data_IF_319850453481
#
_entry.id   IF_319850453481
#
_cell.length_a   1.000
_cell.length_b   1.000
_cell.length_c   1.000
_cell.angle_alpha   90.00
_cell.angle_beta   90.00
_cell.angle_gamma   90.00
#
_symmetry.space_group_name_H-M   'P 1'
#
loop_
_entity.id
_entity.type
_entity.pdbx_description
1 polymer ?
#
# COMPACT_ATOMS: atom_id res chain seq x y z
N UNK A 1 15.86 -3.61 0.66
CA UNK A 1 16.51 -2.91 -0.90
C UNK A 1 17.73 -2.37 -0.64
N UNK A 2 18.77 -1.88 -0.06
CA UNK A 2 20.06 -1.65 0.53
C UNK A 2 20.60 -3.08 0.38
N UNK A 3 20.09 -3.37 1.69
CA UNK A 3 20.71 -5.11 1.74
C UNK A 3 21.14 -6.24 0.75
N UNK A 4 19.99 -6.04 0.16
CA UNK A 4 19.99 -7.16 -1.20
C UNK A 4 20.54 -6.62 -2.76
N UNK A 5 20.79 -5.27 -2.91
CA UNK A 5 22.01 -4.85 -3.81
C UNK A 5 23.13 -5.01 -3.48
N UNK A 6 23.85 -5.11 -1.74
CA UNK A 6 25.04 -4.86 -1.74
C UNK A 6 25.58 -6.28 -1.32
N UNK A 7 24.79 -7.34 -1.06
CA UNK A 7 24.58 -8.79 -1.13
C UNK A 7 25.27 -9.00 0.35
N UNK A 8 24.52 -7.94 1.69
CA UNK A 8 24.82 -8.06 2.71
C UNK A 8 23.87 -8.69 3.91
N UNK A 9 23.57 -9.16 5.24
CA UNK A 9 22.59 -9.34 5.96
C UNK A 9 21.72 -8.15 6.14
N UNK A 10 20.50 -7.85 6.32
CA UNK A 10 19.84 -7.31 6.69
C UNK A 10 20.13 -6.14 8.21
N UNK A 11 20.46 -7.42 9.23
CA UNK A 11 21.33 -6.98 10.53
C UNK A 11 22.59 -5.62 10.28
N UNK A 12 22.86 -5.50 9.54
CA UNK A 12 24.33 -4.84 8.82
C UNK A 12 23.45 -3.31 8.40
N UNK A 13 22.37 -3.07 8.11
CA UNK A 13 21.58 -2.13 7.63
C UNK A 13 20.92 -1.07 8.79
N UNK A 14 21.46 0.02 9.13
CA UNK A 14 20.71 0.98 9.77
C UNK A 14 19.71 1.97 9.23
N UNK A 15 18.45 2.01 9.44
CA UNK A 15 17.97 3.59 8.65
C UNK A 15 17.80 4.50 10.22
N UNK A 16 17.55 5.58 9.45
CA UNK A 16 17.24 6.34 10.23
C UNK A 16 16.45 7.54 9.33
N UNK A 17 15.09 7.51 10.15
CA UNK A 17 13.69 8.28 9.78
C UNK A 17 13.29 9.10 11.01
N UNK A 18 12.53 9.75 10.61
CA UNK A 18 11.87 10.71 12.00
C UNK A 18 12.38 11.96 12.47
N UNK A 19 13.83 12.43 12.47
CA UNK A 19 14.55 12.96 13.08
C UNK A 19 14.91 13.85 12.04
N UNK A 20 14.01 15.08 12.06
CA UNK A 20 14.23 15.97 11.51
C UNK A 20 15.97 16.89 11.54
N UNK A 21 16.46 16.68 12.19
CA UNK A 21 17.88 17.34 12.25
C UNK A 21 18.61 16.32 11.77
N UNK A 22 18.51 15.36 11.11
CA UNK A 22 19.52 14.65 10.58
C UNK A 22 19.11 14.46 8.95
N UNK A 23 17.86 14.05 8.99
CA UNK A 23 17.08 13.46 7.76
C UNK A 23 17.04 14.61 6.66
N UNK A 24 16.93 14.21 5.28
CA UNK A 24 16.30 15.52 4.51
C UNK A 24 14.96 15.68 4.50
N UNK A 25 14.58 16.82 3.58
CA UNK A 25 13.05 16.66 3.80
C UNK A 25 11.72 15.81 3.31
N UNK A 26 11.09 14.77 3.83
CA UNK A 26 10.32 13.88 3.31
C UNK A 26 8.73 14.38 2.86
N UNK A 27 8.15 14.12 1.79
CA UNK A 27 6.93 14.70 1.69
C UNK A 27 5.84 13.84 2.02
N UNK A 28 6.11 12.93 3.04
CA UNK A 28 5.33 12.20 3.46
C UNK A 28 4.65 10.88 3.04
N UNK A 29 4.17 9.88 2.90
CA UNK A 29 3.50 8.75 2.64
C UNK A 29 2.51 8.43 1.97
N UNK A 30 1.59 9.70 1.68
CA UNK A 30 0.30 9.71 1.05
C UNK A 30 0.37 9.03 -0.69
N UNK A 31 -0.44 8.59 -1.11
CA UNK A 31 -0.93 8.17 -2.39
C UNK A 31 -0.16 6.69 -2.30
N UNK A 32 0.21 6.09 -1.20
CA UNK A 32 1.14 4.76 -0.66
C UNK A 32 2.14 4.14 -1.35
N UNK A 33 2.76 5.56 -1.62
CA UNK A 33 3.91 5.49 -2.51
C UNK A 33 5.71 5.26 -1.84
N UNK A 34 5.31 5.46 -0.72
CA UNK A 34 7.02 4.97 -0.32
C UNK A 34 8.13 3.69 -0.49
N UNK A 35 7.47 2.84 -0.51
CA UNK A 35 7.88 1.66 -1.26
C UNK A 35 8.40 2.11 -2.66
N UNK A 36 7.41 2.27 -4.03
CA UNK A 36 7.58 2.69 -4.72
C UNK A 36 9.00 4.16 -5.16
N UNK A 37 8.56 5.31 -4.23
CA UNK A 37 9.68 6.64 -4.54
C UNK A 37 10.78 6.18 -4.07
N UNK A 38 10.85 6.01 -2.14
CA UNK A 38 11.71 5.57 -1.59
C UNK A 38 12.77 4.75 -1.75
N UNK A 39 11.81 3.36 -2.08
CA UNK A 39 12.49 2.39 -2.41
C UNK A 39 13.43 2.39 -3.57
N UNK A 40 13.16 2.99 -4.93
CA UNK A 40 14.10 3.32 -6.20
C UNK A 40 15.26 4.42 -5.49
N UNK A 41 14.80 5.44 -4.90
CA UNK A 41 16.24 6.26 -4.29
C UNK A 41 17.14 5.52 -3.12
N UNK A 42 16.65 4.74 -2.58
CA UNK A 42 16.83 3.81 -2.24
C UNK A 42 17.91 2.83 -2.76
N UNK A 43 17.29 2.17 -3.92
CA UNK A 43 18.10 1.24 -5.20
C UNK A 43 19.07 2.09 -5.81
N UNK A 44 18.97 3.64 -5.83
CA UNK A 44 19.93 4.21 -6.67
C UNK A 44 21.01 4.56 -5.58
N UNK A 45 20.69 4.78 -4.65
CA UNK A 45 21.94 5.21 -4.20
C UNK A 45 22.67 3.83 -3.09
N UNK A 46 22.10 2.19 -3.38
CA UNK A 46 22.71 1.38 -2.71
C UNK A 46 23.77 1.50 -4.74
N UNK A 47 23.22 1.56 -5.42
CA UNK A 47 24.06 0.79 -6.56
C UNK A 47 25.43 1.66 -7.11
N UNK A 48 25.09 3.15 -6.40
CA UNK A 48 25.90 4.16 -6.64
C UNK A 48 26.97 3.53 -5.39
N UNK A 49 26.54 2.98 -4.21
CA UNK A 49 27.52 2.82 -3.05
C UNK A 49 28.52 1.08 -4.08
N UNK A 50 27.33 0.43 -4.18
CA UNK A 50 28.18 -0.78 -4.73
C UNK A 50 29.72 -0.66 -5.60
N UNK A 51 29.23 0.58 -6.60
CA UNK A 51 30.10 0.79 -7.48
C UNK A 51 31.11 1.55 -7.37
N UNK A 52 31.07 2.20 -5.66
CA UNK A 52 32.69 2.56 -5.26
C UNK A 52 33.09 1.57 -4.23
N UNK A 53 32.31 0.65 -3.68
CA UNK A 53 33.01 -0.55 -3.51
C UNK A 53 33.54 -1.45 -4.11
N UNK A 54 33.09 -1.98 -5.58
CA UNK A 54 33.41 -2.75 -6.64
C UNK A 54 34.57 -2.36 -6.76
N UNK A 55 34.86 -1.13 -7.30
CA UNK A 55 35.99 -0.36 -7.12
C UNK A 55 37.48 -0.84 -6.47
N UNK A 56 36.83 -0.65 -5.02
CA UNK A 56 37.93 -0.56 -3.81
C UNK A 56 38.41 -2.35 -3.94
N UNK A 57 37.29 -3.07 -4.24
CA UNK A 57 37.43 -4.97 -4.51
C UNK A 57 38.31 -5.33 -5.77
N UNK A 58 38.48 -4.41 -6.43
CA UNK A 58 39.11 -4.65 -7.91
C UNK A 58 40.78 -4.73 -7.74
N UNK A 59 41.08 -2.96 -6.85
CA UNK A 59 42.18 -2.30 -6.43
C UNK A 59 42.81 -3.77 -5.27
N UNK A 60 41.86 -3.95 -4.61
CA UNK A 60 42.71 -4.91 -3.61
C UNK A 60 42.31 -6.25 -3.92
N UNK A 61 42.09 -6.72 -5.07
CA UNK A 61 41.76 -8.61 -5.62
C UNK A 61 42.83 -8.41 -6.85
N UNK A 62 43.41 -7.23 -7.40
CA UNK A 62 44.19 -6.77 -8.32
C UNK A 62 43.44 -7.52 -9.43
N UNK A 63 42.52 -6.92 -9.79
CA UNK A 63 41.31 -7.61 -11.04
C UNK A 63 40.19 -6.20 -11.65
N UNK A 64 39.80 -6.29 -12.46
CA UNK A 64 38.96 -5.38 -13.22
C UNK A 64 37.58 -5.41 -12.42
N UNK A 65 36.67 -3.91 -12.23
CA UNK A 65 35.43 -4.18 -11.70
C UNK A 65 34.40 -5.13 -11.81
N UNK A 66 34.42 -4.97 -13.30
CA UNK A 66 33.84 -5.89 -14.31
C UNK A 66 33.69 -7.73 -14.17
N UNK A 67 35.17 -7.42 -12.95
CA UNK A 67 35.30 -9.26 -12.74
C UNK A 67 34.80 -9.52 -11.21
N UNK A 68 34.86 -8.52 -10.80
CA UNK A 68 34.14 -8.37 -8.98
C UNK A 68 32.84 -8.99 -9.27
N UNK A 69 32.84 -10.08 -7.85
CA UNK A 69 31.56 -10.36 -7.68
C UNK A 69 31.13 -10.49 -6.07
N UNK A 70 30.03 -10.09 -5.59
CA UNK A 70 29.98 -9.90 -4.11
C UNK A 70 28.32 -10.48 -3.92
N UNK A 71 29.21 -12.25 -2.82
CA UNK A 71 27.94 -13.22 -2.56
C UNK A 71 28.44 -13.09 -1.07
N UNK A 72 28.00 -12.80 -0.37
CA UNK A 72 27.52 -13.10 1.08
C UNK A 72 28.53 -12.90 2.00
N UNK A 73 28.60 -11.50 1.92
CA UNK A 73 29.77 -10.49 2.57
C UNK A 73 30.61 -10.45 1.54
N UNK A 74 31.41 -11.64 0.55
CA UNK A 74 32.60 -11.43 0.15
C UNK A 74 32.80 -11.54 -1.06
N UNK A 75 33.84 -10.60 -1.24
CA UNK A 75 33.93 -9.93 -2.65
C UNK A 75 35.19 -10.98 -3.45
N UNK A 76 34.86 -11.30 -5.04
CA UNK A 76 35.56 -12.52 -5.10
C UNK A 76 35.84 -11.43 -6.47
N UNK A 77 37.06 -11.97 -7.56
CA UNK A 77 37.52 -11.88 -8.70
C UNK A 77 37.69 -13.43 -9.90
N UNK A 78 36.62 -13.40 -10.14
CA UNK A 78 35.65 -14.24 -11.07
C UNK A 78 36.23 -15.89 -10.41
N UNK A 79 37.11 -16.56 -11.15
CA UNK A 79 37.49 -18.33 -10.25
C UNK A 79 38.15 -18.12 -9.29
N UNK A 80 39.13 -16.71 -8.67
CA UNK A 80 39.70 -16.83 -7.94
C UNK A 80 39.32 -17.45 -6.52
N UNK A 81 40.41 -18.01 -5.91
CA UNK A 81 39.70 -19.03 -4.46
C UNK A 81 40.17 -17.62 -3.25
N UNK A 82 41.00 -16.82 -3.66
CA UNK A 82 41.04 -15.62 -2.74
C UNK A 82 39.62 -14.55 -3.43
N UNK A 83 39.25 -14.13 -1.60
CA UNK A 83 38.17 -13.23 -1.51
C UNK A 83 38.63 -12.22 -0.78
N UNK A 84 37.83 -11.08 -1.03
CA UNK A 84 38.01 -10.06 0.47
C UNK A 84 36.52 -9.57 0.99
N UNK A 85 36.82 -9.18 2.49
CA UNK A 85 35.73 -9.57 3.11
C UNK A 85 35.00 -7.80 2.91
N UNK A 86 33.59 -7.61 3.11
CA UNK A 86 32.88 -6.53 3.13
C UNK A 86 33.88 -5.51 4.27
N UNK A 87 34.00 -5.65 5.18
CA UNK A 87 34.99 -4.80 5.89
C UNK A 87 36.27 -4.43 5.71
N UNK A 88 37.25 -5.61 4.83
CA UNK A 88 38.38 -5.02 4.16
C UNK A 88 38.02 -4.46 3.00
N UNK A 89 37.22 -4.31 2.00
CA UNK A 89 36.85 -3.60 0.67
C UNK A 89 36.69 -1.99 1.19
N UNK A 90 35.30 -1.90 2.33
CA UNK A 90 35.34 -0.40 3.15
C UNK A 90 36.60 -0.40 3.57
N UNK A 91 37.47 -0.39 4.36
CA UNK A 91 38.92 -0.76 4.77
C UNK A 91 39.74 0.20 3.41
N UNK A 92 39.55 -0.27 1.93
CA UNK A 92 40.32 -0.07 1.07
C UNK A 92 39.81 1.26 0.05
N UNK A 93 38.28 1.41 0.26
CA UNK A 93 37.71 2.19 -0.07
C UNK A 93 37.71 3.49 0.83
N UNK A 94 37.76 3.49 1.86
CA UNK A 94 38.25 4.79 3.11
C UNK A 94 39.19 5.33 2.35
N UNK A 95 40.56 4.39 2.02
CA UNK A 95 41.69 5.47 1.41
C UNK A 95 41.69 6.39 0.77
N UNK A 96 40.88 6.37 0.20
CA UNK A 96 40.51 7.52 -0.88
C UNK A 96 40.16 8.97 -0.37
N UNK A 97 38.59 8.72 0.28
CA UNK A 97 38.13 9.44 0.95
C UNK A 97 37.61 9.95 2.83
N UNK A 98 38.48 9.00 3.51
CA UNK A 98 37.93 8.90 4.86
C UNK A 98 36.93 9.07 4.80
N UNK A 99 36.04 8.93 4.53
CA UNK A 99 34.46 8.69 4.73
C UNK A 99 33.87 8.32 3.56
N UNK A 100 32.61 7.20 3.17
CA UNK A 100 32.44 7.06 1.71
C UNK A 100 30.45 7.44 2.39
N UNK A 101 30.01 8.51 1.45
CA UNK A 101 29.01 9.30 1.39
C UNK A 101 28.27 8.99 -0.08
N UNK A 102 26.98 8.78 -0.38
CA UNK A 102 26.43 8.35 -1.32
C UNK A 102 25.26 9.03 -1.37
N UNK A 103 24.34 9.40 -2.52
CA UNK A 103 23.08 9.73 -2.74
C UNK A 103 22.17 8.74 -3.82
N UNK A 104 20.90 9.01 -3.68
CA UNK A 104 20.46 8.43 -4.55
C UNK A 104 18.97 8.95 -4.43
N UNK A 105 18.53 9.40 -5.90
CA UNK A 105 16.65 10.21 -5.81
C UNK A 105 16.58 9.56 -6.66
N UNK A 106 14.93 9.45 -6.72
CA UNK A 106 14.13 9.13 -7.87
C UNK A 106 12.71 10.43 -7.72
N UNK A 107 12.56 10.30 -8.93
CA UNK A 107 11.30 11.45 -9.29
C UNK A 107 10.36 10.72 -10.51
N UNK A 108 9.07 10.45 -10.37
CA UNK A 108 8.58 10.55 -11.85
C UNK A 108 8.75 11.69 -13.04
N UNK A 109 9.00 11.08 -13.91
CA UNK A 109 8.58 12.01 -14.95
C UNK A 109 7.08 12.51 -15.28
N UNK A 110 6.43 13.47 -15.14
CA UNK A 110 5.42 13.85 -15.36
C UNK A 110 5.07 14.12 -16.74
N UNK A 111 6.03 14.54 -18.03
CA UNK A 111 5.72 14.45 -19.22
C UNK A 111 5.70 13.42 -19.84
N UNK A 112 6.39 12.13 -19.86
CA UNK A 112 6.70 11.19 -20.00
C UNK A 112 5.03 10.22 -20.27
N UNK A 113 4.47 10.61 -19.13
CA UNK A 113 2.85 9.92 -19.29
C UNK A 113 1.81 10.39 -20.41
N UNK A 114 2.24 11.20 -20.92
CA UNK A 114 1.18 11.94 -21.85
C UNK A 114 -0.52 12.54 -21.24
N UNK A 115 -0.47 12.64 -20.19
CA UNK A 115 -1.44 12.18 -19.18
C UNK A 115 -2.37 13.48 -19.44
N UNK A 116 -3.78 13.10 -20.08
CA UNK A 116 -4.37 14.26 -20.54
C UNK A 116 -4.98 14.63 -19.61
N UNK A 117 -4.60 16.56 -19.71
CA UNK A 117 -5.86 16.39 -18.30
C UNK A 117 -6.84 16.67 -18.54
N UNK A 118 -7.69 15.45 -17.76
CA UNK A 118 -9.19 15.72 -17.76
C UNK A 118 -9.98 16.50 -16.08
N UNK A 119 -10.62 17.03 -17.02
CA UNK A 119 -11.22 18.31 -15.85
C UNK A 119 -10.46 18.52 -14.47
N UNK A 120 -9.16 19.00 -15.18
CA UNK A 120 -8.49 19.61 -13.81
C UNK A 120 -8.03 18.60 -12.75
N UNK A 121 -7.77 17.38 -13.36
CA UNK A 121 -7.17 16.79 -13.16
C UNK A 121 -6.26 15.88 -13.64
N UNK A 122 -4.86 15.75 -14.00
CA UNK A 122 -3.96 14.93 -14.75
C UNK A 122 -3.98 13.24 -13.67
N UNK A 123 -4.73 12.22 -14.89
CA UNK A 123 -4.65 11.04 -15.01
C UNK A 123 -3.17 10.59 -15.40
N UNK A 124 -2.80 10.08 -14.67
CA UNK A 124 -1.30 9.36 -15.02
C UNK A 124 0.20 9.92 -14.63
N UNK A 125 -0.08 10.60 -13.57
CA UNK A 125 0.99 11.03 -12.84
C UNK A 125 2.02 9.87 -11.83
N UNK A 126 1.76 8.74 -12.30
CA UNK A 126 2.55 7.80 -11.52
C UNK A 126 2.61 6.99 -12.25
N UNK A 127 3.81 6.08 -12.27
CA UNK A 127 4.58 5.09 -13.06
C UNK A 127 4.20 3.44 -12.83
N UNK A 128 3.41 3.48 -11.52
CA UNK A 128 2.72 1.89 -11.25
C UNK A 128 1.74 1.96 -10.78
N UNK A 129 0.68 1.17 -11.19
CA UNK A 129 -1.18 1.10 -10.94
C UNK A 129 -1.25 -0.23 -10.23
N UNK A 130 -1.28 -0.46 -8.92
CA UNK A 130 -1.99 -1.40 -8.24
C UNK A 130 -3.46 -1.86 -8.89
N UNK A 131 -4.22 -2.98 -8.89
CA UNK A 131 -5.13 -3.52 -8.93
C UNK A 131 -5.53 -4.40 -7.38
N UNK A 132 -6.47 -4.38 -7.17
CA UNK A 132 -7.82 -4.61 -5.84
C UNK A 132 -8.89 -5.08 -6.46
N UNK A 133 -9.28 -6.38 -5.92
CA UNK A 133 -10.68 -6.94 -6.19
C UNK A 133 -10.68 -7.21 -4.66
N UNK A 134 -12.82 -7.24 -4.55
CA UNK A 134 -12.71 -7.86 -3.11
C UNK A 134 -14.15 -8.26 -3.86
N UNK A 135 -14.33 -9.59 -2.17
CA UNK A 135 -15.70 -9.81 -2.11
C UNK A 135 -16.27 -9.93 -0.58
N UNK A 136 -17.09 -9.26 -0.49
CA UNK A 136 -17.58 -9.10 0.98
C UNK A 136 -19.07 -9.80 0.97
N UNK A 137 -18.99 -10.67 2.47
CA UNK A 137 -20.28 -11.55 2.86
C UNK A 137 -20.33 -10.39 3.53
N UNK A 138 -21.89 -10.28 3.91
CA UNK A 138 -22.43 -9.51 5.11
C UNK A 138 -23.88 -10.74 5.58
N UNK A 139 -23.87 -10.33 6.92
CA UNK A 139 -25.35 -10.53 7.60
C UNK A 139 -26.32 -8.67 7.87
N UNK A 140 -27.60 -9.07 7.62
CA UNK A 140 -28.46 -7.85 8.03
C UNK A 140 -29.93 -8.18 8.70
N UNK A 141 -29.84 -7.28 9.86
CA UNK A 141 -30.91 -7.40 10.78
C UNK A 141 -32.09 -6.64 10.30
N UNK A 142 -32.75 -7.11 9.15
CA UNK A 142 -34.13 -6.18 9.00
C UNK A 142 -34.72 -5.42 10.01
N UNK A 143 -35.00 -5.90 11.27
CA UNK A 143 -35.80 -5.13 12.23
C UNK A 143 -35.15 -4.13 13.01
N UNK A 144 -33.47 -4.46 12.89
CA UNK A 144 -32.65 -2.99 13.48
C UNK A 144 -32.02 -2.57 12.59
N UNK A 145 -31.88 -3.18 10.90
CA UNK A 145 -31.13 -2.59 10.25
C UNK A 145 -29.18 -2.48 10.41
N UNK A 146 -29.13 -3.24 11.33
CA UNK A 146 -27.43 -3.70 11.37
C UNK A 146 -27.16 -4.40 10.57
N UNK A 147 -26.30 -4.07 9.85
CA UNK A 147 -24.86 -4.77 8.86
C UNK A 147 -24.14 -5.26 9.87
N UNK A 148 -23.47 -6.59 9.74
CA UNK A 148 -22.84 -7.42 10.10
C UNK A 148 -21.59 -7.85 8.99
N UNK A 149 -20.37 -7.30 8.68
CA UNK A 149 -19.45 -8.10 7.45
C UNK A 149 -18.99 -9.34 8.73
N UNK A 150 -19.42 -10.49 7.68
CA UNK A 150 -19.41 -11.97 8.19
C UNK A 150 -17.66 -12.06 7.76
N UNK A 151 -17.01 -11.89 6.74
CA UNK A 151 -15.76 -12.18 5.81
C UNK A 151 -15.46 -11.10 4.49
N UNK A 152 -14.51 -10.93 4.48
CA UNK A 152 -13.57 -10.49 3.85
C UNK A 152 -12.82 -11.15 2.65
N UNK A 153 -12.49 -11.26 1.41
CA UNK A 153 -11.38 -11.92 0.75
C UNK A 153 -11.25 -10.49 -0.73
N UNK A 154 -9.46 -10.18 -0.41
CA UNK A 154 -9.26 -9.85 -0.83
C UNK A 154 -7.92 -10.14 -2.25
N UNK A 155 -7.82 -9.58 -3.37
CA UNK A 155 -6.76 -10.30 -4.23
C UNK A 155 -6.27 -8.38 -4.40
N UNK A 156 -5.09 -8.74 -3.95
CA UNK A 156 -4.13 -7.07 -4.29
C UNK A 156 -2.96 -7.49 -5.16
N UNK A 157 -2.80 -6.52 -6.03
CA UNK A 157 -1.47 -6.67 -6.98
C UNK A 157 -0.44 -5.34 -6.41
N UNK A 158 0.46 -5.79 -5.49
CA UNK A 158 1.50 -5.11 -4.88
C UNK A 158 2.82 -4.71 -6.00
N UNK A 159 2.94 -5.59 -7.00
CA UNK A 159 4.15 -6.06 -7.93
C UNK A 159 4.55 -7.03 -7.80
N UNK A 160 5.59 -6.43 -6.12
CA UNK A 160 6.47 -7.50 -5.72
C UNK A 160 6.59 -7.53 -4.37
N UNK A 161 6.25 -8.27 -3.82
CA UNK A 161 5.75 -8.48 -1.99
C UNK A 161 7.25 -8.59 -1.44
N UNK A 162 7.95 -7.37 -1.12
CA UNK A 162 8.75 -7.75 -0.46
C UNK A 162 9.19 -8.03 0.84
N UNK A 163 7.81 -7.70 1.42
CA UNK A 163 7.83 -8.59 2.60
C UNK A 163 6.46 -8.53 2.81
N UNK A 164 5.83 -9.95 2.49
CA UNK A 164 4.11 -10.59 2.91
C UNK A 164 3.88 -10.43 3.90
N UNK A 165 4.56 -10.27 5.28
CA UNK A 165 3.67 -10.04 6.68
C UNK A 165 3.23 -8.62 6.31
N UNK A 166 4.27 -7.51 5.91
CA UNK A 166 3.70 -6.26 6.41
C UNK A 166 2.60 -6.01 5.43
N UNK A 167 2.61 -6.63 3.85
CA UNK A 167 1.66 -6.38 2.93
C UNK A 167 0.31 -6.93 3.19
N UNK A 168 0.21 -7.93 3.50
CA UNK A 168 -0.75 -8.51 3.98
C UNK A 168 -1.53 -7.88 5.18
N UNK A 169 -0.73 -7.05 6.62
CA UNK A 169 -1.05 -5.75 7.19
C UNK A 169 -1.48 -4.98 6.54
N UNK A 170 -1.37 -4.38 5.65
CA UNK A 170 -1.23 -3.41 4.69
C UNK A 170 -2.67 -3.32 3.94
N UNK A 171 -2.99 -4.36 3.48
CA UNK A 171 -4.18 -4.41 2.88
C UNK A 171 -5.06 -5.07 3.77
N UNK A 172 -5.04 -5.79 5.13
CA UNK A 172 -5.99 -6.18 6.14
C UNK A 172 -6.44 -4.51 6.71
N UNK A 173 -5.34 -3.42 7.27
CA UNK A 173 -5.59 -2.21 7.27
C UNK A 173 -6.87 -1.32 6.74
N UNK A 174 -6.57 -1.42 5.72
CA UNK A 174 -7.08 -0.69 4.50
C UNK A 174 -8.45 -1.00 4.29
N UNK A 175 -8.97 -2.51 4.09
CA UNK A 175 -9.96 -2.94 4.26
C UNK A 175 -10.89 -2.45 5.51
N UNK A 176 -9.88 -2.43 6.68
CA UNK A 176 -11.09 -1.69 7.95
C UNK A 176 -11.21 -0.41 7.99
N UNK A 177 -10.35 -0.01 7.07
CA UNK A 177 -10.10 1.69 7.09
C UNK A 177 -11.48 1.81 6.33
N UNK A 178 -11.30 1.26 5.43
CA UNK A 178 -12.82 1.18 4.40
C UNK A 178 -13.78 0.98 4.74
N UNK A 179 -14.09 0.14 5.85
CA UNK A 179 -15.15 -0.25 6.78
C UNK A 179 -15.47 0.57 7.58
N UNK A 180 -15.00 1.40 8.13
CA UNK A 180 -14.76 2.75 8.96
C UNK A 180 -15.88 4.16 8.10
N UNK A 181 -15.49 4.09 7.52
CA UNK A 181 -15.53 5.05 5.89
C UNK A 181 -17.04 4.55 5.53
N UNK A 182 -17.03 3.60 5.26
CA UNK A 182 -18.41 2.63 4.91
C UNK A 182 -19.64 3.06 5.86
N UNK A 183 -19.28 2.73 6.72
CA UNK A 183 -20.40 2.06 7.83
C UNK A 183 -20.27 2.90 8.93
N UNK A 184 -19.56 3.46 9.71
CA UNK A 184 -19.69 4.41 11.11
C UNK A 184 -19.12 6.18 11.06
N UNK A 185 -18.45 6.24 10.09
CA UNK A 185 -17.24 7.57 10.44
C UNK A 185 -18.11 8.51 9.75
N UNK A 186 -18.35 9.77 10.09
CA UNK A 186 -19.21 10.68 9.76
C UNK A 186 -19.07 11.78 10.06
N UNK A 187 -18.23 12.79 9.31
CA UNK A 187 -17.88 14.16 9.51
C UNK A 187 -19.45 15.10 9.45
N UNK A 188 -19.91 15.31 10.13
CA UNK A 188 -21.28 15.76 10.03
C UNK A 188 -20.86 17.48 10.40
N UNK A 189 -21.69 18.12 10.17
CA UNK A 189 -21.74 19.77 10.33
C UNK A 189 -23.00 20.39 9.94
N UNK A 190 -22.95 21.27 11.41
CA UNK A 190 -24.34 21.55 11.25
C UNK A 190 -23.87 23.33 11.92
N UNK A 191 -24.48 23.96 10.85
CA UNK A 191 -24.35 25.73 10.14
C UNK A 191 -22.72 25.87 10.65
N UNK A 192 -21.77 25.18 9.93
CA UNK A 192 -20.47 25.28 9.77
C UNK A 192 -19.70 24.90 10.79
N UNK A 193 -20.15 24.50 11.48
CA UNK A 193 -19.77 24.04 13.05
C UNK A 193 -19.81 22.16 13.16
N UNK A 194 -18.43 21.72 12.80
CA UNK A 194 -18.41 20.15 12.87
C UNK A 194 -18.81 19.69 14.35
N UNK A 195 -19.93 18.45 14.10
CA UNK A 195 -20.43 18.14 15.23
C UNK A 195 -19.98 17.12 15.56
N UNK A 196 -19.32 15.98 14.93
CA UNK A 196 -18.46 15.51 14.71
C UNK A 196 -17.34 14.94 15.40
N UNK A 197 -16.60 16.37 16.25
CA UNK A 197 -15.01 16.74 16.72
C UNK A 197 -14.64 15.65 17.36
N UNK A 198 -14.96 14.76 18.02
CA UNK A 198 -14.19 14.27 18.79
C UNK A 198 -14.86 12.43 18.60
N UNK A 199 -14.11 11.83 19.22
CA UNK A 199 -13.73 9.94 18.91
C UNK A 199 -15.17 9.30 19.21
N UNK A 200 -16.40 10.04 20.35
CA UNK A 200 -17.15 9.85 21.05
C UNK A 200 -18.35 9.63 19.69
N UNK A 201 -18.09 10.50 18.68
CA UNK A 201 -18.98 11.18 17.68
C UNK A 201 -18.79 10.81 16.55
N UNK A 202 -17.30 10.75 16.21
CA UNK A 202 -16.46 10.27 15.11
C UNK A 202 -16.12 8.65 15.52
N UNK A 203 -16.83 7.71 15.17
CA UNK A 203 -17.09 6.60 15.82
C UNK A 203 -15.97 5.46 14.33
N UNK A 204 -14.79 5.34 14.76
CA UNK A 204 -13.39 4.69 14.20
C UNK A 204 -13.85 3.40 14.68
N UNK A 205 -14.12 2.51 13.80
CA UNK A 205 -14.39 0.80 14.51
C UNK A 205 -13.28 0.37 15.23
N UNK A 206 -13.05 -0.30 16.34
CA UNK A 206 -12.41 -1.14 17.00
C UNK A 206 -12.12 -2.57 16.34
N UNK A 207 -10.43 -2.53 17.04
CA UNK A 207 -10.34 -4.35 16.69
C UNK A 207 -11.17 -5.61 16.76
N UNK A 208 -12.50 -5.04 17.51
CA UNK A 208 -13.80 -5.93 17.60
C UNK A 208 -14.56 -5.92 16.91
N UNK A 209 -14.52 -4.85 16.23
CA UNK A 209 -15.55 -4.91 14.47
C UNK A 209 -14.64 -5.37 13.56
N UNK A 210 -13.74 -5.96 13.62
CA UNK A 210 -12.63 -6.68 12.26
C UNK A 210 -13.05 -7.71 12.19
N UNK A 211 -13.98 -7.75 10.87
CA UNK A 211 -14.00 -9.50 10.42
C UNK A 211 -12.69 -9.92 9.81
N UNK A 212 -13.05 -11.17 9.92
CA UNK A 212 -11.82 -12.45 9.07
C UNK A 212 -11.38 -11.69 7.69
N UNK A 213 -10.58 -11.32 7.76
CA UNK A 213 -9.92 -10.87 6.14
C UNK A 213 -8.56 -11.86 5.57
N UNK A 214 -9.47 -11.93 4.48
CA UNK A 214 -8.27 -13.44 3.66
C UNK A 214 -7.19 -12.57 2.35
N UNK A 215 -6.29 -12.66 2.18
CA UNK A 215 -5.44 -12.00 1.69
C UNK A 215 -4.91 -12.64 0.46
N UNK A 216 -5.24 -12.31 -0.49
CA UNK A 216 -4.10 -13.35 -2.05
C UNK A 216 -3.72 -12.06 -2.17
N UNK A 217 -2.20 -11.74 -2.24
CA UNK A 217 -1.22 -11.48 -2.97
C UNK A 217 -0.85 -11.55 -4.05
N UNK A 218 -1.28 -10.92 -5.16
CA UNK A 218 -0.96 -10.82 -6.40
C UNK A 218 0.50 -10.28 -7.01
N UNK A 219 1.74 -11.08 -7.78
CA UNK A 219 2.45 -10.52 -8.28
C UNK A 219 2.56 -10.03 -9.42
N UNK A 220 2.85 -8.94 -10.00
CA UNK A 220 2.62 -8.70 -11.02
C UNK A 220 4.22 -8.43 -12.06
N UNK A 221 4.86 -7.93 -10.95
CA UNK A 221 6.43 -7.45 -11.13
C UNK A 221 6.20 -6.46 -12.19
N UNK A 222 6.24 -5.01 -11.37
CA UNK A 222 6.00 -3.63 -12.34
C UNK A 222 7.80 -3.36 -12.50
N UNK A 223 7.74 -2.96 -13.60
CA UNK A 223 9.19 -2.78 -14.65
C UNK A 223 9.66 -1.47 -14.12
N UNK A 224 8.65 -0.45 -12.93
CA UNK A 224 9.78 0.85 -12.65
C UNK A 224 9.33 0.34 -11.36
N UNK A 225 8.85 -0.03 -10.57
CA UNK A 225 9.10 -0.70 -9.17
C UNK A 225 10.73 -1.39 -9.02
N UNK A 226 11.01 -1.26 -7.41
CA UNK A 226 12.21 -1.29 -7.07
C UNK A 226 12.44 -2.79 -6.93
N UNK A 227 13.03 -3.66 -7.08
CA UNK A 227 12.30 -5.33 -7.51
C UNK A 227 11.00 -5.30 -7.92
N UNK A 228 10.30 -4.81 -8.56
CA UNK A 228 8.99 -5.07 -9.27
C UNK A 228 8.11 -4.74 -8.10
N UNK A 229 8.11 -4.38 -6.84
CA UNK A 229 7.62 -3.54 -6.14
C UNK A 229 6.56 -2.29 -5.79
N UNK A 230 5.13 -1.90 -6.02
CA UNK A 230 4.48 -1.01 -5.94
C UNK A 230 3.12 -0.96 -4.61
N UNK A 231 2.72 -0.63 -5.10
CA UNK A 231 1.58 0.34 -3.87
C UNK A 231 0.81 -0.79 -3.19
N UNK A 232 1.19 -1.44 -1.85
CA UNK A 232 0.01 -1.92 -1.35
C UNK A 232 -0.84 -1.31 -0.05
N UNK A 233 -1.48 -0.08 0.08
CA UNK A 233 -2.06 0.52 0.60
C UNK A 233 -3.57 0.73 0.29
N UNK A 234 -3.54 1.95 0.20
CA UNK A 234 -4.82 2.70 -0.58
C UNK A 234 -5.85 1.70 -2.00
N UNK A 235 -4.99 1.04 -2.34
CA UNK A 235 -5.97 0.35 -3.39
C UNK A 235 -6.61 -0.75 -2.76
N UNK A 236 -6.79 -1.40 -2.05
CA UNK A 236 -7.80 -2.22 -0.82
C UNK A 236 -8.83 -1.40 -0.49
N UNK A 237 -8.12 -0.23 -0.04
CA UNK A 237 -9.43 0.24 0.94
C UNK A 237 -10.75 0.93 -0.18
N UNK A 238 -10.08 1.42 -1.58
CA UNK A 238 -10.93 1.71 -2.82
C UNK A 238 -12.24 0.80 -3.13
N UNK A 239 -11.35 -0.36 -3.08
CA UNK A 239 -12.18 -1.60 -3.37
C UNK A 239 -13.51 -1.98 -2.32
N UNK A 240 -12.94 -1.51 -1.31
CA UNK A 240 -13.98 -2.33 -0.25
C UNK A 240 -15.51 -1.66 -0.22
N UNK A 241 -15.50 -0.17 -0.09
CA UNK A 241 -16.62 0.34 0.04
C UNK A 241 -17.60 -0.10 -0.89
N UNK A 242 -17.40 -0.26 -2.41
CA UNK A 242 -18.54 -0.57 -3.45
C UNK A 242 -18.42 -2.13 -3.41
N UNK A 243 -17.60 -3.02 -2.86
CA UNK A 243 -17.95 -4.36 -2.19
C UNK A 243 -18.73 -4.45 -1.23
N UNK A 244 -18.80 -3.85 -0.42
CA UNK A 244 -20.14 -3.85 1.06
C UNK A 244 -21.03 -3.56 0.20
N UNK A 245 -21.08 -2.40 -0.40
CA UNK A 245 -23.02 -2.42 -0.85
C UNK A 245 -23.43 -3.08 -1.98
N UNK A 246 -22.58 -3.28 -2.62
CA UNK A 246 -23.06 -4.74 -3.30
C UNK A 246 -23.64 -5.75 -2.82
N UNK A 247 -22.67 -6.16 -1.70
CA UNK A 247 -23.03 -7.21 -0.57
C UNK A 247 -24.34 -7.25 0.00
N UNK A 248 -24.85 -5.97 0.71
CA UNK A 248 -25.95 -5.36 1.39
C UNK A 248 -26.84 -5.26 0.28
N UNK A 249 -26.80 -4.98 -0.75
CA UNK A 249 -27.95 -4.74 -1.99
C UNK A 249 -28.02 -6.45 -2.48
N UNK A 250 -27.71 -7.47 -2.39
CA UNK A 250 -27.40 -8.78 -2.62
C UNK A 250 -28.53 -9.58 -1.36
N UNK A 251 -27.78 -8.79 -0.11
CA UNK A 251 -28.62 -9.35 1.22
C UNK A 251 -30.48 -9.39 1.20
N UNK A 252 -30.78 -7.53 0.86
CA UNK A 252 -31.94 -7.08 1.05
C UNK A 252 -32.70 -6.56 -0.27
N UNK A 253 -32.11 -6.44 -1.31
CA UNK A 253 -32.77 -5.91 -2.75
C UNK A 253 -32.43 -4.44 -2.59
N UNK A 254 -31.85 -3.78 -1.88
CA UNK A 254 -31.89 -2.17 -1.30
C UNK A 254 -30.23 -1.66 -2.10
N UNK A 255 -30.10 -0.92 -2.68
CA UNK A 255 -28.56 -0.25 -3.29
C UNK A 255 -28.66 1.55 -2.56
N UNK A 256 -27.42 1.54 -1.79
CA UNK A 256 -27.57 2.36 -1.01
C UNK A 256 -25.68 2.94 -2.10
N UNK A 257 -26.11 4.43 -2.19
CA UNK A 257 -25.29 5.06 -2.89
C UNK A 257 -24.90 6.47 -1.94
N UNK A 258 -25.04 6.51 -0.92
CA UNK A 258 -24.69 7.87 0.04
C UNK A 258 -24.08 6.85 1.38
N UNK A 259 -22.87 7.57 1.54
CA UNK A 259 -22.40 6.60 2.90
C UNK A 259 -22.34 7.89 4.12
N UNK A 260 -22.01 7.05 5.56
CA UNK A 260 -21.65 5.45 5.90
C UNK A 260 -23.11 4.90 6.10
N UNK A 261 -23.33 4.25 5.57
CA UNK A 261 -24.29 2.72 5.55
C UNK A 261 -24.97 2.14 7.08
N UNK A 262 -25.33 3.58 7.78
CA UNK A 262 -25.48 3.33 9.48
C UNK A 262 -26.80 2.81 9.46
N UNK A 263 -27.02 1.69 10.31
CA UNK A 263 -28.02 0.89 10.94
C UNK A 263 -29.72 1.62 10.73
N UNK A 264 -29.38 2.90 11.06
CA UNK A 264 -30.83 3.91 10.99
C UNK A 264 -31.35 4.03 9.34
N UNK A 265 -30.06 4.45 8.36
CA UNK A 265 -30.15 4.52 7.08
C UNK A 265 -30.81 3.60 6.70
N UNK A 266 -30.22 1.77 7.03
CA UNK A 266 -30.73 0.46 6.31
C UNK A 266 -32.21 0.16 7.00
N UNK A 267 -32.57 0.45 8.01
CA UNK A 267 -33.74 0.45 8.27
C UNK A 267 -34.48 1.66 7.89
N UNK A 268 -34.34 2.55 7.98
CA UNK A 268 -35.36 3.90 7.33
C UNK A 268 -35.74 2.95 5.88
N UNK A 269 -34.66 2.51 5.04
CA UNK A 269 -34.85 1.77 3.29
C UNK A 269 -35.89 0.64 3.79
N UNK A 270 -35.31 -0.10 4.42
CA UNK A 270 -36.28 -1.90 4.52
C UNK A 270 -37.46 -0.86 4.58
N UNK A 271 -38.20 -0.21 5.50
CA UNK A 271 -39.50 0.15 5.79
C UNK A 271 -40.29 0.98 4.78
N UNK A 272 -39.12 2.09 4.16
CA UNK A 272 -39.77 2.29 2.65
C UNK A 272 -40.04 1.91 1.85
N UNK A 273 -39.17 0.61 1.69
CA UNK A 273 -39.58 -0.63 1.12
C UNK A 273 -41.27 -1.43 1.23
N UNK A 274 -41.14 -1.68 2.69
CA UNK A 274 -42.08 -2.39 2.97
C UNK A 274 -43.44 -1.59 2.97
N UNK A 275 -43.38 -0.51 3.14
CA UNK A 275 -44.52 0.51 2.88
C UNK A 275 -45.12 0.76 1.52
N UNK A 276 -43.98 0.81 0.88
CA UNK A 276 -44.46 0.91 -0.79
C UNK A 276 -45.12 -0.56 -1.33
N UNK A 277 -44.67 -1.75 -0.98
CA UNK A 277 -44.80 -2.97 -1.82
C UNK A 277 -46.72 -3.29 -0.77
N UNK A 278 -47.21 -2.51 0.66
CA UNK A 278 -48.03 -3.01 0.63
C UNK A 278 -49.18 -1.81 0.37
N UNK A 279 -48.89 -0.90 -0.67
CA UNK A 279 -49.57 0.31 -1.38
C UNK A 279 -49.57 -0.06 -2.40
N UNK A 280 -49.04 -1.31 -2.98
CA UNK A 280 -48.83 -1.93 -4.64
C UNK A 280 -50.51 -2.89 -4.55
N UNK A 281 -51.18 -2.17 -5.27
CA UNK A 281 -52.89 -3.47 -5.65
C UNK A 281 -52.26 -4.38 -6.04
N UNK A 282 -52.59 -5.71 -5.02
CA UNK A 282 -52.28 -7.05 -5.60
C UNK A 282 -53.06 -7.55 -6.83
N UNK A 283 -51.75 -7.44 -7.79
CA UNK A 283 -52.61 -8.14 -8.75
C UNK A 283 -53.97 -9.13 -8.82
N UNK A 284 -54.92 -9.19 -8.90
CA UNK A 284 -56.24 -10.49 -8.58
C UNK A 284 -55.81 -11.09 -9.78
N UNK A 285 -54.96 -12.20 -9.67
CA UNK A 285 -54.77 -13.21 -10.90
C UNK A 285 -56.58 -13.64 -11.33
N UNK A 286 -56.67 -13.08 -12.68
CA UNK A 286 -58.08 -13.47 -12.85
C UNK A 286 -57.22 -14.97 -13.39
N UNK A 287 -58.31 -16.12 -13.45
CA UNK A 287 -58.81 -17.14 -13.25
C UNK A 287 -58.77 -17.65 -14.99
#
# INVERSE_FOLDING_TARGET
TVAEVLGLDLSRVRVVTGDSEVVPKDNGSYSSRVTFMVGNAALEAARNLKAVLTNAAARKLEARPEDIECLGEVYRAGKQDKGATFEEVVTEALKDTGTITVTGNYSTIPESHGGKKYRGSAIGGTMGYSYSAQVVEVSVDEETGVVTVDKVWVAHDCGKALNRLTVEGQVQGSVWMGMGQAMSEEAAYHDGLMVTANMLDYRVPTIQDSPPIEVGIVESNDPHGPFGAKEAGEGSLAAFLPALTNAIADAIGIRFNDLPVTPDRVFEAIEKRRRAAEKSPKKTGGA
#
